data_IF_979230771867
#
_entry.id   IF_979230771867
#
_cell.length_a   1.000
_cell.length_b   1.000
_cell.length_c   1.000
_cell.angle_alpha   90.00
_cell.angle_beta   90.00
_cell.angle_gamma   90.00
#
_symmetry.space_group_name_H-M   'P 1'
#
loop_
_entity.id
_entity.type
_entity.pdbx_description
1 polymer ?
#
# COMPACT_ATOMS: atom_id res chain seq x y z
N UNK A 1 19.67 2.01 -3.68
CA UNK A 1 18.82 2.46 -2.14
C UNK A 1 19.48 3.48 -1.75
N UNK A 2 18.15 4.29 -1.02
CA UNK A 2 17.83 5.46 -0.68
C UNK A 2 17.93 5.68 0.64
N UNK A 3 18.33 6.62 0.86
CA UNK A 3 18.10 7.40 2.63
C UNK A 3 16.70 8.02 2.73
N UNK A 4 16.17 7.37 3.66
CA UNK A 4 15.13 8.32 4.38
C UNK A 4 15.70 9.48 5.22
N UNK A 5 15.66 10.67 5.05
CA UNK A 5 16.31 11.60 5.87
C UNK A 5 15.25 12.46 6.89
N UNK A 6 13.87 12.57 6.48
CA UNK A 6 12.94 12.69 7.18
C UNK A 6 12.49 11.86 8.57
N UNK A 7 12.19 12.30 9.62
CA UNK A 7 11.90 11.02 10.70
C UNK A 7 10.71 10.07 10.59
N UNK A 8 10.93 9.39 11.03
CA UNK A 8 9.14 8.46 11.62
C UNK A 8 8.20 8.80 12.47
N UNK A 9 7.59 9.35 11.93
CA UNK A 9 6.25 9.66 12.79
C UNK A 9 4.94 9.08 12.25
N UNK A 10 4.41 8.32 13.03
CA UNK A 10 3.49 7.48 12.59
C UNK A 10 1.90 8.52 12.09
N UNK A 11 1.38 8.41 10.98
CA UNK A 11 0.47 8.76 10.36
C UNK A 11 1.23 10.31 9.76
N UNK A 12 2.55 10.06 9.49
CA UNK A 12 3.58 10.95 8.44
C UNK A 12 4.58 10.25 7.26
N UNK A 13 4.38 8.90 7.25
CA UNK A 13 4.99 8.06 6.48
C UNK A 13 5.11 8.84 4.86
N UNK A 14 4.10 9.29 4.31
CA UNK A 14 4.37 9.81 2.88
C UNK A 14 5.41 10.82 3.35
N UNK A 15 5.40 11.69 3.93
CA UNK A 15 6.80 12.31 3.74
C UNK A 15 8.02 11.87 3.91
N UNK A 16 8.24 10.72 4.10
CA UNK A 16 9.57 10.14 4.39
C UNK A 16 9.60 9.30 2.63
N UNK A 17 8.54 8.98 2.22
CA UNK A 17 8.51 7.66 1.26
C UNK A 17 7.68 8.48 -0.21
N UNK A 18 7.27 9.79 -0.44
CA UNK A 18 6.76 10.21 -1.63
C UNK A 18 7.68 10.58 -2.34
N UNK A 19 9.16 11.45 -1.73
CA UNK A 19 9.36 12.04 -2.68
C UNK A 19 10.63 11.11 -3.81
N UNK A 20 10.91 9.88 -3.13
CA UNK A 20 11.82 9.20 -3.85
C UNK A 20 10.70 8.16 -4.75
N UNK A 21 9.32 8.01 -4.38
CA UNK A 21 8.75 7.37 -5.44
C UNK A 21 8.16 7.92 -6.48
N UNK A 22 8.05 9.47 -6.11
CA UNK A 22 7.87 10.44 -6.94
C UNK A 22 8.99 10.52 -8.47
N UNK A 23 10.34 10.50 -7.74
CA UNK A 23 11.73 10.37 -8.43
C UNK A 23 11.62 9.05 -8.91
N UNK A 24 11.56 8.00 -8.54
CA UNK A 24 10.99 6.64 -9.18
C UNK A 24 10.14 6.88 -10.79
N UNK A 25 9.05 7.62 -10.33
CA UNK A 25 7.76 7.35 -11.42
C UNK A 25 8.49 8.62 -12.98
N UNK A 26 9.36 9.43 -12.23
CA UNK A 26 9.73 10.68 -13.23
C UNK A 26 11.10 10.27 -13.78
N UNK A 27 12.00 9.16 -13.52
CA UNK A 27 12.82 8.73 -13.96
C UNK A 27 12.73 7.46 -14.89
N UNK A 28 11.06 6.61 -14.88
CA UNK A 28 10.79 5.88 -15.93
C UNK A 28 10.18 6.38 -16.93
N UNK A 29 9.35 7.62 -16.60
CA UNK A 29 8.91 8.65 -17.83
C UNK A 29 9.87 9.01 -18.78
N UNK A 30 11.24 9.46 -18.37
CA UNK A 30 12.08 10.08 -19.02
C UNK A 30 12.55 9.14 -20.00
N UNK A 31 12.92 7.54 -18.89
CA UNK A 31 13.64 6.65 -19.61
C UNK A 31 12.83 5.74 -21.03
N UNK A 32 11.68 5.74 -20.71
CA UNK A 32 10.80 4.57 -20.92
C UNK A 32 9.31 4.86 -21.01
N UNK A 33 9.15 6.40 -21.70
CA UNK A 33 7.43 7.15 -21.21
C UNK A 33 6.45 5.85 -21.74
N UNK A 34 6.58 5.12 -22.58
CA UNK A 34 5.61 3.85 -23.54
C UNK A 34 5.23 3.02 -22.05
N UNK A 35 6.46 2.91 -20.90
CA UNK A 35 5.79 2.09 -19.91
C UNK A 35 5.18 3.06 -19.21
N UNK A 36 5.11 3.91 -18.84
CA UNK A 36 3.93 4.83 -18.08
C UNK A 36 2.89 4.35 -17.54
N UNK A 37 2.82 3.40 -15.92
CA UNK A 37 1.68 3.07 -15.58
C UNK A 37 0.48 3.76 -15.69
N UNK A 38 -0.77 3.65 -15.90
CA UNK A 38 -1.93 3.72 -16.15
C UNK A 38 -2.39 3.91 -14.62
N UNK A 39 -2.13 3.25 -13.53
CA UNK A 39 -2.53 3.32 -12.23
C UNK A 39 -1.23 2.32 -11.28
N UNK A 40 -0.99 2.86 -10.19
CA UNK A 40 0.09 2.32 -9.51
C UNK A 40 -0.82 2.05 -7.94
N UNK A 41 -0.38 0.85 -7.56
CA UNK A 41 -0.58 -0.06 -6.44
C UNK A 41 0.87 0.23 -5.54
N UNK A 42 0.21 1.18 -4.29
CA UNK A 42 0.75 1.31 -3.36
C UNK A 42 1.04 0.86 -2.18
N UNK A 43 2.01 0.18 -1.85
CA UNK A 43 2.13 -0.85 -0.29
C UNK A 43 1.85 0.71 0.78
N UNK A 44 -0.07 0.59 1.31
CA UNK A 44 0.06 1.86 2.28
C UNK A 44 -1.29 1.65 2.02
N UNK A 45 -2.13 3.34 2.92
CA UNK A 45 -3.06 3.54 2.86
C UNK A 45 -3.19 4.72 1.71
N UNK A 46 -4.60 4.41 1.37
CA UNK A 46 -5.33 5.93 0.32
C UNK A 46 -5.91 6.85 1.61
N UNK A 47 -7.11 6.96 1.31
CA UNK A 47 -8.06 7.40 1.62
C UNK A 47 -8.44 7.25 3.44
N UNK A 48 -7.99 5.90 3.57
CA UNK A 48 -8.67 5.09 4.85
C UNK A 48 -7.02 5.72 5.62
N UNK A 49 -6.88 6.91 6.16
CA UNK A 49 -5.76 6.98 6.57
C UNK A 49 -6.45 8.31 8.20
N UNK A 50 -5.57 8.25 9.02
CA UNK A 50 -5.74 9.28 10.43
C UNK A 50 -6.58 10.83 10.07
N UNK A 51 -5.96 11.03 8.64
CA UNK A 51 -6.36 12.57 8.31
C UNK A 51 -6.46 12.29 6.38
N UNK A 52 -7.38 11.10 6.41
CA UNK A 52 -8.07 10.85 5.02
C UNK A 52 -7.28 11.15 3.64
N UNK A 53 -5.51 11.16 3.91
CA UNK A 53 -4.48 11.27 3.06
C UNK A 53 -3.84 10.75 3.11
N UNK A 54 -3.19 9.39 2.88
CA UNK A 54 -1.86 8.53 2.84
C UNK A 54 -1.59 8.23 1.90
N UNK A 55 -0.49 7.26 1.75
CA UNK A 55 0.68 7.44 1.40
C UNK A 55 -0.42 7.41 -0.54
N UNK A 56 -0.84 6.77 -1.00
CA UNK A 56 -1.15 6.40 -2.20
C UNK A 56 -1.78 7.68 -2.56
N UNK A 57 -3.08 8.59 -1.87
CA UNK A 57 -3.40 9.84 -2.32
C UNK A 57 -2.43 10.50 -2.25
N UNK A 58 -1.43 11.12 -1.45
CA UNK A 58 -0.16 12.01 -1.47
C UNK A 58 0.61 11.42 -2.89
N UNK A 59 0.83 10.36 -2.90
CA UNK A 59 1.65 10.05 -4.64
C UNK A 59 0.50 10.43 -5.71
N UNK A 60 -0.69 10.11 -5.48
CA UNK A 60 -1.15 9.96 -6.96
C UNK A 60 -1.67 11.73 -7.17
N UNK A 61 -1.73 12.30 -5.79
CA UNK A 61 -2.09 13.83 -6.14
C UNK A 61 -0.47 14.51 -7.34
N UNK A 62 0.64 14.20 -6.20
CA UNK A 62 1.74 14.87 -6.83
C UNK A 62 2.27 14.28 -7.88
N UNK A 63 1.96 12.81 -8.84
CA UNK A 63 1.99 12.23 -9.89
C UNK A 63 1.31 12.31 -10.83
N UNK A 64 -0.05 13.14 -10.12
CA UNK A 64 -1.19 12.94 -11.27
C UNK A 64 -1.69 11.45 -11.74
N UNK A 65 -1.39 10.58 -11.63
CA UNK A 65 -1.34 9.06 -11.25
C UNK A 65 -2.91 8.66 -10.61
N UNK A 66 -3.68 7.68 -11.10
CA UNK A 66 -4.54 6.91 -10.57
C UNK A 66 -4.44 6.08 -9.69
N UNK A 67 -3.98 6.07 -8.05
CA UNK A 67 -3.35 5.59 -7.06
C UNK A 67 -4.49 4.70 -6.27
N UNK A 68 -3.88 3.19 -6.30
CA UNK A 68 -4.47 2.54 -5.54
C UNK A 68 -3.86 1.95 -3.84
N UNK A 69 -4.69 2.56 -2.70
CA UNK A 69 -3.65 2.13 -1.65
C UNK A 69 -3.91 0.56 -0.84
N UNK A 70 -2.89 -0.33 -1.44
CA UNK A 70 -3.34 -1.63 -0.83
C UNK A 70 -2.22 -1.87 0.34
N UNK A 71 -3.04 -1.83 1.61
CA UNK A 71 -2.53 -1.96 3.00
C UNK A 71 -2.24 -3.44 3.55
N UNK A 72 -1.49 -3.98 3.98
CA UNK A 72 -1.28 -5.01 4.65
C UNK A 72 -2.03 -5.69 5.95
N UNK A 73 -1.97 -4.66 6.55
CA UNK A 73 -2.47 -4.73 8.11
C UNK A 73 -3.61 -3.36 7.91
N UNK A 74 -4.87 -3.90 8.90
CA UNK A 74 -6.20 -3.27 9.19
C UNK A 74 -5.61 -1.79 10.07
N UNK A 75 -5.61 -0.61 9.48
CA UNK A 75 -5.04 0.68 10.13
C UNK A 75 -6.49 1.34 10.97
N UNK A 76 -6.89 1.52 12.02
CA UNK A 76 -7.60 1.40 12.84
C UNK A 76 -8.37 3.00 12.71
N UNK A 77 -8.93 3.17 11.95
CA UNK A 77 -9.18 4.68 11.76
C UNK A 77 -10.96 4.47 11.33
N UNK A 78 -11.77 5.78 11.41
CA UNK A 78 -12.69 6.18 11.50
C UNK A 78 -13.43 5.04 12.06
N UNK A 79 -13.67 4.64 13.54
CA UNK A 79 -14.58 3.68 14.05
C UNK A 79 -14.21 2.14 13.53
N UNK A 80 -13.29 2.13 12.70
CA UNK A 80 -12.73 0.80 12.37
C UNK A 80 -11.88 0.29 13.17
N UNK A 81 -12.21 -1.01 14.12
CA UNK A 81 -10.77 -1.61 14.40
C UNK A 81 -11.19 -2.97 14.40
N UNK A 82 -9.94 -3.35 15.03
CA UNK A 82 -9.15 -5.16 14.53
C UNK A 82 -9.96 -5.63 15.48
N UNK A 83 -11.40 -6.47 15.46
CA UNK A 83 -12.09 -7.41 16.07
C UNK A 83 -11.57 -8.80 15.89
N UNK A 84 -11.97 -9.27 16.45
CA UNK A 84 -11.40 -11.13 16.48
C UNK A 84 -12.42 -11.30 15.04
N UNK A 85 -13.43 -11.34 14.92
CA UNK A 85 -14.60 -11.84 13.66
C UNK A 85 -13.28 -11.41 12.77
N UNK A 86 -12.86 -9.76 12.56
CA UNK A 86 -12.51 -9.21 10.90
C UNK A 86 -11.70 -9.62 10.97
N UNK A 87 -10.45 -10.60 11.87
CA UNK A 87 -9.15 -10.87 11.76
C UNK A 87 -9.47 -12.45 11.03
N UNK A 88 -10.61 -13.10 11.87
CA UNK A 88 -11.34 -14.71 11.30
C UNK A 88 -11.24 -14.25 10.11
N UNK A 89 -12.56 -13.43 9.43
CA UNK A 89 -13.07 -13.55 8.55
C UNK A 89 -11.85 -13.35 7.52
N UNK A 90 -10.80 -12.29 7.67
CA UNK A 90 -9.72 -12.13 7.01
C UNK A 90 -9.49 -13.24 6.20
N UNK A 91 -8.23 -13.97 7.27
CA UNK A 91 -7.71 -15.31 7.27
C UNK A 91 -8.69 -16.38 6.77
N UNK A 92 -9.80 -16.38 6.97
CA UNK A 92 -10.54 -17.49 6.27
C UNK A 92 -10.77 -17.24 4.95
N UNK A 93 -11.04 -15.80 4.34
CA UNK A 93 -10.89 -16.15 3.12
C UNK A 93 -9.55 -15.97 2.10
N UNK A 94 -8.97 -15.58 2.95
CA UNK A 94 -6.92 -15.76 2.65
C UNK A 94 -6.85 -16.99 2.42
N UNK A 95 -7.19 -18.23 2.94
CA UNK A 95 -6.50 -19.15 3.51
C UNK A 95 -7.37 -20.13 2.49
N UNK A 96 -9.06 -19.65 2.32
CA UNK A 96 -9.86 -20.57 1.05
C UNK A 96 -9.25 -20.10 0.06
N UNK A 97 -8.72 -19.19 -0.43
CA UNK A 97 -8.78 -18.38 -1.99
C UNK A 97 -7.39 -19.20 -2.19
N UNK A 98 -6.39 -19.26 -1.48
CA UNK A 98 -4.81 -19.80 -1.59
C UNK A 98 -5.43 -20.99 -1.66
N UNK A 99 -6.00 -22.20 -0.87
CA UNK A 99 -6.53 -23.72 -0.68
C UNK A 99 -6.74 -24.00 -2.37
N UNK A 100 -7.65 -23.22 -3.01
CA UNK A 100 -8.33 -23.57 -4.33
C UNK A 100 -7.65 -22.94 -5.22
N UNK A 101 -6.47 -21.78 -5.38
CA UNK A 101 -5.50 -21.73 -6.58
C UNK A 101 -4.27 -21.82 -6.47
N UNK A 102 -3.70 -22.17 -5.02
CA UNK A 102 -2.14 -21.86 -4.87
C UNK A 102 -2.30 -23.27 -3.68
N UNK A 103 -2.86 -24.32 -4.25
CA UNK A 103 -2.17 -25.54 -3.07
C UNK A 103 -1.39 -25.70 -2.41
N UNK A 104 -0.34 -25.55 -3.01
CA UNK A 104 1.19 -25.84 -2.90
C UNK A 104 1.40 -24.54 -2.03
N UNK A 105 0.99 -23.56 -2.10
CA UNK A 105 1.16 -22.52 -0.58
C UNK A 105 0.47 -22.35 0.44
N UNK A 106 0.30 -22.95 0.57
CA UNK A 106 -1.45 -23.37 2.15
C UNK A 106 -0.09 -23.78 2.93
N UNK A 107 0.75 -24.39 2.97
CA UNK A 107 1.99 -25.44 3.75
C UNK A 107 2.74 -23.94 4.76
N UNK A 108 2.41 -22.86 4.06
CA UNK A 108 4.34 -21.93 4.47
C UNK A 108 3.69 -20.72 5.45
N UNK A 109 2.31 -20.41 5.67
CA UNK A 109 1.51 -19.46 6.17
C UNK A 109 1.78 -19.80 7.90
N UNK A 110 3.04 -20.51 8.38
CA UNK A 110 3.10 -20.89 10.05
C UNK A 110 4.51 -20.05 10.25
N UNK A 111 5.08 -19.40 9.56
CA UNK A 111 6.79 -19.04 10.03
C UNK A 111 6.33 -17.43 10.23
#
# INVERSE_FOLDING_TARGET
MVTLTAPYIAGFLAFRETPFLLEALQRLERNQPTLMPQVVFVDGNGLFHYREFGLACHLGVLSALPCVGVAKNLLQVQGVYKSEEHQSQADYHSREYLRKHFPAADTRIKE
#
